data_IF_454890756814
#
_entry.id   IF_454890756814
#
_cell.length_a   1.000
_cell.length_b   1.000
_cell.length_c   1.000
_cell.angle_alpha   90.00
_cell.angle_beta   90.00
_cell.angle_gamma   90.00
#
_symmetry.space_group_name_H-M   'P 1'
#
loop_
_entity.id
_entity.type
_entity.pdbx_description
1 polymer ?
#
# COMPACT_ATOMS: atom_id res chain seq x y z
N UNK A 1 -39.18 48.46 -58.62
CA UNK A 1 -40.06 47.15 -58.56
C UNK A 1 -40.09 46.57 -56.83
N UNK A 2 -40.87 46.35 -56.52
CA UNK A 2 -40.91 45.96 -55.31
C UNK A 2 -40.24 45.45 -53.94
N UNK A 3 -40.42 45.68 -52.50
CA UNK A 3 -40.21 44.75 -51.85
C UNK A 3 -39.06 44.79 -50.93
N UNK A 4 -39.03 45.44 -49.92
CA UNK A 4 -39.22 44.63 -48.36
C UNK A 4 -38.11 43.78 -47.56
N UNK A 5 -37.57 44.82 -47.19
CA UNK A 5 -37.18 44.11 -45.44
C UNK A 5 -37.43 42.81 -44.85
N UNK A 6 -36.88 42.29 -44.05
CA UNK A 6 -35.48 42.86 -43.07
C UNK A 6 -34.39 41.51 -42.46
N UNK A 7 -33.32 41.48 -42.31
CA UNK A 7 -32.58 40.15 -41.81
C UNK A 7 -31.29 40.84 -41.18
N UNK A 8 -31.18 40.34 -39.60
CA UNK A 8 -29.56 40.09 -38.90
C UNK A 8 -29.65 41.66 -37.97
N UNK A 9 -29.50 41.17 -36.92
CA UNK A 9 -28.85 42.10 -35.89
C UNK A 9 -27.75 41.15 -35.35
N UNK A 10 -26.60 42.47 -34.47
CA UNK A 10 -25.92 42.10 -33.82
C UNK A 10 -24.93 40.95 -33.59
N UNK A 11 -23.71 41.28 -33.26
CA UNK A 11 -22.21 40.60 -32.51
C UNK A 11 -22.21 40.32 -31.22
N UNK A 12 -21.04 39.37 -30.52
CA UNK A 12 -20.48 39.43 -29.75
C UNK A 12 -20.90 39.46 -28.25
N UNK A 13 -21.03 38.04 -27.86
CA UNK A 13 -19.80 38.67 -26.41
C UNK A 13 -19.83 36.55 -25.50
N UNK A 14 -18.93 35.91 -25.63
CA UNK A 14 -19.09 35.38 -24.50
C UNK A 14 -19.43 34.97 -23.33
N UNK A 15 -19.20 33.92 -22.34
CA UNK A 15 -18.68 32.78 -22.53
C UNK A 15 -19.69 31.04 -22.31
N UNK A 16 -18.93 29.91 -22.26
CA UNK A 16 -19.23 28.80 -21.42
C UNK A 16 -20.78 28.13 -21.34
N UNK A 17 -21.36 27.19 -21.93
CA UNK A 17 -22.13 26.04 -21.42
C UNK A 17 -21.60 24.80 -21.53
N UNK A 18 -21.73 24.58 -20.33
CA UNK A 18 -21.62 22.96 -19.68
C UNK A 18 -22.92 22.14 -20.17
N UNK A 19 -23.01 21.55 -21.74
CA UNK A 19 -24.05 20.80 -21.68
C UNK A 19 -23.48 19.35 -21.57
N UNK A 20 -23.73 18.34 -20.70
CA UNK A 20 -24.93 17.99 -20.83
C UNK A 20 -25.66 16.58 -21.31
N UNK A 21 -25.57 15.34 -20.46
CA UNK A 21 -25.74 14.18 -20.55
C UNK A 21 -27.67 14.20 -20.60
N UNK A 22 -28.16 13.72 -21.09
CA UNK A 22 -29.54 13.88 -21.88
C UNK A 22 -30.83 13.52 -20.70
N UNK A 23 -31.42 14.13 -20.58
CA UNK A 23 -32.50 14.25 -20.42
C UNK A 23 -33.76 12.68 -20.95
N UNK A 24 -34.93 12.64 -20.51
CA UNK A 24 -36.02 13.68 -19.59
C UNK A 24 -36.80 12.22 -19.18
N UNK A 25 -37.43 12.67 -18.26
CA UNK A 25 -38.79 13.02 -18.25
C UNK A 25 -39.81 13.62 -17.11
N UNK A 26 -40.83 14.70 -17.49
CA UNK A 26 -42.13 14.96 -17.11
C UNK A 26 -43.02 15.64 -17.46
N UNK A 27 -43.90 15.10 -17.23
CA UNK A 27 -45.20 16.46 -18.05
C UNK A 27 -45.91 17.18 -17.18
N UNK A 28 -46.91 18.41 -17.95
CA UNK A 28 -46.88 18.80 -17.28
C UNK A 28 -48.42 19.18 -16.34
N UNK A 29 -48.53 19.74 -15.44
CA UNK A 29 -49.72 20.88 -15.78
C UNK A 29 -49.68 21.59 -14.13
N UNK A 30 -49.54 23.03 -14.15
CA UNK A 30 -50.55 23.76 -13.84
C UNK A 30 -50.34 24.36 -12.74
N UNK A 31 -50.52 25.91 -11.97
CA UNK A 31 -51.14 26.41 -10.56
C UNK A 31 -50.25 27.23 -9.96
N UNK A 32 -50.44 29.11 -9.73
CA UNK A 32 -50.55 29.55 -8.90
C UNK A 32 -50.08 29.57 -7.63
N UNK A 33 -49.34 30.31 -6.93
CA UNK A 33 -49.12 31.08 -6.20
C UNK A 33 -48.81 31.22 -4.73
N UNK A 34 -48.58 31.70 -3.83
CA UNK A 34 -48.45 31.04 -2.13
C UNK A 34 -47.05 31.19 -1.71
N UNK A 35 -46.67 31.49 -1.57
CA UNK A 35 -45.14 32.23 -0.14
C UNK A 35 -45.20 31.32 1.37
N UNK A 36 -43.71 30.91 1.21
CA UNK A 36 -43.11 30.60 2.42
C UNK A 36 -43.86 29.43 3.23
N UNK A 37 -43.33 28.33 3.60
CA UNK A 37 -42.61 27.46 4.97
C UNK A 37 -41.90 26.61 4.68
N UNK A 38 -40.51 26.75 5.69
CA UNK A 38 -39.91 25.17 5.74
C UNK A 38 -40.80 24.19 6.60
N UNK A 39 -40.64 23.01 6.07
CA UNK A 39 -40.84 22.00 6.63
C UNK A 39 -39.80 20.99 6.92
N UNK A 40 -40.09 19.87 7.80
CA UNK A 40 -39.16 19.29 8.62
C UNK A 40 -39.08 17.98 8.10
N UNK A 41 -37.74 17.09 8.04
CA UNK A 41 -37.76 15.87 7.65
C UNK A 41 -38.90 15.01 8.55
N UNK A 42 -39.29 13.99 7.53
CA UNK A 42 -40.24 12.74 7.96
C UNK A 42 -40.10 12.03 8.91
N UNK A 43 -40.81 12.28 10.34
CA UNK A 43 -40.59 11.04 11.31
C UNK A 43 -41.09 10.16 10.43
N UNK A 44 -40.30 9.07 10.21
CA UNK A 44 -41.05 6.97 10.03
C UNK A 44 -42.27 7.05 11.42
N UNK A 45 -43.13 6.24 10.74
CA UNK A 45 -44.52 5.05 11.19
C UNK A 45 -43.64 4.35 11.60
N UNK A 46 -44.08 4.10 13.07
CA UNK A 46 -44.40 2.43 13.25
C UNK A 46 -45.11 1.96 13.10
N UNK A 47 -45.15 0.32 12.76
CA UNK A 47 -46.43 -0.35 12.37
C UNK A 47 -47.18 -1.02 13.67
N UNK A 48 -48.81 -0.94 13.45
CA UNK A 48 -49.40 -1.07 15.17
C UNK A 48 -49.00 -2.48 15.03
N UNK A 49 -48.86 -2.57 16.60
CA UNK A 49 -49.34 -3.97 17.47
C UNK A 49 -50.78 -4.39 17.25
N UNK A 50 -50.97 -6.02 16.23
CA UNK A 50 -52.10 -6.61 16.77
C UNK A 50 -52.83 -6.88 17.88
N UNK A 51 -53.44 -6.77 18.46
CA UNK A 51 -54.80 -7.09 19.48
C UNK A 51 -54.58 -8.64 19.12
N UNK A 52 -54.32 -9.45 20.29
CA UNK A 52 -55.39 -10.51 20.23
C UNK A 52 -55.90 -10.87 21.84
N UNK A 53 -57.54 -11.15 22.00
CA UNK A 53 -58.09 -11.59 22.49
C UNK A 53 -59.18 -12.51 21.88
N UNK A 54 -59.96 -13.14 22.82
CA UNK A 54 -59.86 -13.57 24.53
C UNK A 54 -59.82 -15.04 24.69
N UNK A 55 -59.32 -15.55 26.01
CA UNK A 55 -60.31 -16.72 26.22
C UNK A 55 -60.30 -16.25 28.01
N UNK A 56 -61.41 -17.00 28.78
CA UNK A 56 -61.97 -16.91 30.10
C UNK A 56 -61.86 -18.21 30.85
N UNK A 57 -61.16 -17.67 32.06
CA UNK A 57 -61.06 -18.50 33.42
C UNK A 57 -60.88 -17.59 34.11
N UNK A 58 -62.08 -18.27 35.41
CA UNK A 58 -62.27 -17.65 36.59
C UNK A 58 -61.01 -18.19 37.66
N UNK A 59 -60.20 -17.96 38.09
CA UNK A 59 -60.91 -17.37 39.91
C UNK A 59 -60.05 -17.10 40.92
N UNK A 60 -61.04 -16.51 41.80
CA UNK A 60 -60.14 -16.51 43.53
C UNK A 60 -59.39 -15.29 43.38
N UNK A 61 -59.73 -14.63 44.76
CA UNK A 61 -59.37 -13.82 46.10
C UNK A 61 -58.06 -13.60 46.11
N UNK A 62 -57.36 -12.71 46.44
CA UNK A 62 -56.86 -11.98 47.94
C UNK A 62 -56.90 -10.88 48.17
N UNK A 63 -57.26 -10.06 49.13
CA UNK A 63 -57.08 -8.75 49.51
C UNK A 63 -55.32 -8.77 50.47
N UNK A 64 -54.54 -7.80 49.55
CA UNK A 64 -53.05 -7.01 50.15
C UNK A 64 -53.21 -5.92 49.90
N UNK A 65 -53.12 -5.19 51.34
CA UNK A 65 -52.75 -3.53 50.92
C UNK A 65 -51.64 -3.02 51.39
N UNK A 66 -51.20 -3.43 50.45
CA UNK A 66 -49.51 -2.70 49.96
C UNK A 66 -49.49 -1.22 50.18
N UNK A 67 -49.08 -0.79 51.65
CA UNK A 67 -48.12 0.47 52.12
C UNK A 67 -47.35 0.71 51.17
N UNK A 68 -47.60 1.35 50.30
CA UNK A 68 -45.94 2.46 49.57
C UNK A 68 -45.34 2.80 50.38
N UNK A 69 -44.36 2.79 51.64
CA UNK A 69 -43.13 3.48 52.17
C UNK A 69 -42.26 3.87 50.87
N UNK A 70 -42.45 5.39 50.27
CA UNK A 70 -41.40 6.05 50.05
C UNK A 70 -39.97 6.10 50.48
N UNK A 71 -39.11 5.45 50.66
CA UNK A 71 -37.65 5.60 51.15
C UNK A 71 -37.07 6.83 49.75
N UNK A 72 -36.90 7.84 50.62
CA UNK A 72 -36.10 8.77 49.75
C UNK A 72 -34.97 8.50 50.20
N UNK A 73 -34.11 7.88 49.87
CA UNK A 73 -32.88 7.54 49.03
C UNK A 73 -31.76 8.97 49.40
N UNK A 74 -31.40 8.95 50.20
CA UNK A 74 -30.20 10.52 50.39
C UNK A 74 -29.59 10.11 49.07
N UNK A 75 -29.71 11.71 48.83
CA UNK A 75 -29.03 12.29 47.56
C UNK A 75 -26.88 11.88 47.55
N UNK A 76 -26.46 11.02 47.62
CA UNK A 76 -25.04 10.76 46.87
C UNK A 76 -24.80 12.07 46.33
N UNK A 77 -23.11 12.64 47.52
CA UNK A 77 -22.27 13.72 46.77
C UNK A 77 -22.44 13.34 45.34
N UNK A 78 -22.67 14.17 44.08
CA UNK A 78 -22.34 13.85 42.71
C UNK A 78 -21.11 13.28 42.34
N UNK A 79 -20.17 14.44 42.96
CA UNK A 79 -18.51 13.73 42.74
C UNK A 79 -18.24 12.02 43.26
N UNK A 80 -18.66 11.18 44.14
CA UNK A 80 -18.72 10.40 44.12
C UNK A 80 -19.43 8.99 43.23
N UNK A 81 -20.19 9.77 42.74
CA UNK A 81 -21.12 9.04 41.46
C UNK A 81 -20.06 9.40 40.22
N UNK A 82 -19.49 10.00 39.77
CA UNK A 82 -18.43 10.73 38.41
C UNK A 82 -17.53 10.14 38.74
N UNK A 83 -16.61 9.82 39.63
CA UNK A 83 -15.80 8.81 39.92
C UNK A 83 -16.17 7.57 39.74
N UNK A 84 -16.90 7.23 40.19
CA UNK A 84 -17.91 5.32 40.22
C UNK A 84 -18.03 4.89 38.64
N UNK A 85 -18.68 5.84 37.50
CA UNK A 85 -18.54 5.86 36.34
C UNK A 85 -17.31 5.98 35.58
N UNK A 86 -16.39 6.26 36.22
CA UNK A 86 -14.95 6.64 35.69
C UNK A 86 -14.55 5.04 35.46
N UNK A 87 -14.10 4.76 36.92
CA UNK A 87 -13.27 3.35 36.63
C UNK A 87 -13.77 2.33 35.61
N UNK A 88 -14.98 2.02 35.41
CA UNK A 88 -15.27 0.40 34.78
C UNK A 88 -15.34 0.72 33.07
N UNK A 89 -15.14 2.64 33.01
CA UNK A 89 -15.18 2.84 31.98
C UNK A 89 -13.22 2.53 31.00
N UNK A 90 -12.47 3.18 32.04
CA UNK A 90 -11.11 2.95 31.59
C UNK A 90 -10.82 1.38 31.50
N UNK A 91 -11.25 0.29 32.14
CA UNK A 91 -11.27 -0.73 32.28
C UNK A 91 -11.66 -1.43 31.15
N UNK A 92 -12.98 -1.26 30.67
CA UNK A 92 -13.50 -1.75 29.82
C UNK A 92 -12.61 -0.90 28.29
N UNK A 93 -11.75 0.33 28.16
CA UNK A 93 -11.38 0.60 27.16
C UNK A 93 -9.90 -0.17 27.10
N UNK A 94 -9.34 -0.20 28.01
CA UNK A 94 -8.13 -1.49 28.30
C UNK A 94 -8.16 -2.85 27.65
N UNK A 95 -9.37 -3.61 28.03
CA UNK A 95 -10.29 -4.51 27.49
C UNK A 95 -10.21 -4.26 25.92
N UNK A 96 -10.72 -3.38 25.66
CA UNK A 96 -10.86 -3.37 24.29
C UNK A 96 -10.03 -3.17 23.34
N UNK A 97 -8.84 -2.53 23.94
CA UNK A 97 -7.93 -2.54 23.28
C UNK A 97 -6.69 -3.84 23.01
N UNK A 98 -6.62 -4.96 24.43
CA UNK A 98 -5.99 -5.97 24.37
C UNK A 98 -6.55 -7.05 23.52
N UNK A 99 -8.25 -6.95 23.24
CA UNK A 99 -9.35 -7.81 22.25
C UNK A 99 -8.80 -7.56 20.78
N UNK A 100 -8.67 -5.91 20.61
CA UNK A 100 -8.40 -5.68 19.19
C UNK A 100 -6.58 -5.64 19.25
N UNK A 101 -5.87 -5.68 19.72
CA UNK A 101 -4.67 -6.66 19.69
C UNK A 101 -4.71 -7.94 19.34
N UNK A 102 -5.42 -8.74 19.97
CA UNK A 102 -5.64 -10.26 19.59
C UNK A 102 -6.00 -10.64 18.53
N UNK A 103 -7.02 -9.69 17.76
CA UNK A 103 -7.26 -9.80 16.63
C UNK A 103 -6.71 -9.20 15.74
N UNK A 104 -5.83 -8.13 15.83
CA UNK A 104 -4.97 -7.84 14.93
C UNK A 104 -4.07 -8.63 14.60
N UNK A 105 -3.12 -9.42 15.84
CA UNK A 105 -2.38 -10.19 15.89
C UNK A 105 -2.63 -11.61 14.77
N UNK A 106 -4.33 -12.25 15.26
CA UNK A 106 -4.28 -13.48 14.44
C UNK A 106 -4.70 -13.28 13.14
N UNK A 107 -4.89 -11.67 12.49
CA UNK A 107 -5.24 -11.57 11.23
C UNK A 107 -3.59 -11.10 10.18
N UNK A 108 -2.62 -10.63 11.56
CA UNK A 108 -1.44 -11.22 10.96
C UNK A 108 -0.87 -12.51 10.46
N UNK A 109 -0.87 -12.70 11.28
CA UNK A 109 -0.39 -14.60 11.41
C UNK A 109 -1.18 -15.02 10.18
N UNK A 110 -2.11 -14.95 9.70
CA UNK A 110 -3.18 -15.61 8.94
C UNK A 110 -2.94 -14.77 7.24
N UNK A 111 -2.37 -13.51 7.49
CA UNK A 111 -1.86 -13.06 5.81
C UNK A 111 -0.31 -13.89 6.03
N UNK A 112 0.68 -13.65 6.66
CA UNK A 112 2.10 -14.51 6.72
C UNK A 112 1.78 -15.83 6.25
N UNK A 113 0.77 -16.42 6.89
CA UNK A 113 0.69 -18.00 6.78
C UNK A 113 0.09 -18.18 5.23
N UNK A 114 -0.83 -17.20 4.97
CA UNK A 114 -1.31 -17.27 3.70
C UNK A 114 -0.07 -17.30 2.33
N UNK A 115 0.41 -15.66 2.96
CA UNK A 115 2.30 -15.65 1.60
C UNK A 115 3.01 -16.88 2.04
N UNK A 116 3.30 -17.84 2.89
CA UNK A 116 4.30 -18.93 3.03
C UNK A 116 3.51 -20.01 2.52
N UNK A 117 2.05 -20.32 2.18
CA UNK A 117 1.55 -21.16 1.20
C UNK A 117 1.58 -21.26 0.13
N UNK A 118 1.58 -19.73 -0.63
CA UNK A 118 2.05 -19.29 -1.90
C UNK A 118 2.83 -19.26 -2.12
N UNK A 119 4.21 -18.78 -1.21
CA UNK A 119 5.27 -19.12 -1.27
C UNK A 119 5.94 -20.42 -1.46
N UNK A 120 5.59 -21.71 -0.87
CA UNK A 120 5.67 -23.11 -0.70
C UNK A 120 5.00 -23.38 -2.25
N UNK A 121 3.91 -22.88 -2.36
CA UNK A 121 3.50 -23.73 -3.64
C UNK A 121 4.13 -23.16 -5.35
N UNK A 122 4.83 -21.30 -5.35
CA UNK A 122 5.48 -21.03 -6.25
C UNK A 122 6.85 -22.06 -6.41
N UNK A 123 7.37 -22.35 -4.98
CA UNK A 123 9.10 -23.17 -4.91
C UNK A 123 8.49 -24.27 -5.74
N UNK A 124 7.35 -25.07 -5.37
CA UNK A 124 7.28 -26.51 -6.34
C UNK A 124 7.00 -26.51 -7.00
N UNK A 125 6.36 -25.47 -7.44
CA UNK A 125 6.28 -25.04 -9.21
C UNK A 125 6.94 -24.70 -10.32
N UNK A 126 8.14 -24.10 -9.50
CA UNK A 126 9.41 -23.43 -9.85
C UNK A 126 9.81 -24.29 -11.59
N UNK A 127 9.52 -25.74 -11.28
CA UNK A 127 10.04 -26.39 -12.92
C UNK A 127 8.72 -26.21 -13.84
N UNK A 128 9.29 -25.28 -14.32
CA UNK A 128 8.57 -24.93 -15.70
C UNK A 128 8.88 -25.57 -17.05
N UNK A 129 8.05 -25.74 -17.89
CA UNK A 129 8.17 -26.57 -18.44
C UNK A 129 8.71 -25.31 -19.91
N UNK A 130 9.47 -24.95 -20.58
CA UNK A 130 10.03 -24.14 -21.56
C UNK A 130 8.95 -23.15 -22.32
N UNK A 131 7.84 -23.79 -22.41
CA UNK A 131 6.91 -23.22 -23.19
C UNK A 131 6.47 -21.30 -22.49
N UNK A 132 6.90 -21.26 -21.37
CA UNK A 132 6.83 -19.75 -20.70
C UNK A 132 7.80 -18.90 -20.89
N UNK A 133 8.59 -19.62 -21.13
CA UNK A 133 9.56 -17.93 -21.08
C UNK A 133 9.36 -17.12 -21.81
N UNK A 134 8.42 -16.89 -22.98
CA UNK A 134 7.87 -15.64 -23.18
C UNK A 134 7.45 -14.83 -22.44
N UNK A 135 6.89 -15.18 -21.56
CA UNK A 135 5.65 -14.73 -20.56
C UNK A 135 6.98 -13.83 -19.58
N UNK A 136 8.11 -14.59 -19.29
CA UNK A 136 8.73 -14.19 -18.27
C UNK A 136 9.93 -13.11 -19.12
N UNK A 137 10.21 -13.24 -20.57
CA UNK A 137 10.97 -11.84 -21.15
C UNK A 137 9.83 -10.37 -20.95
N UNK A 138 8.71 -10.79 -21.12
CA UNK A 138 7.38 -9.74 -21.11
C UNK A 138 7.89 -8.70 -19.92
N UNK A 139 7.42 -10.16 -18.75
CA UNK A 139 7.85 -9.35 -17.41
C UNK A 139 8.76 -8.87 -17.05
N UNK A 140 9.91 -9.03 -17.50
CA UNK A 140 11.55 -8.64 -17.86
C UNK A 140 10.84 -7.47 -18.19
N UNK A 141 10.80 -7.21 -19.71
CA UNK A 141 10.79 -5.88 -19.90
C UNK A 141 9.95 -5.05 -19.04
N UNK A 142 8.22 -5.57 -19.08
CA UNK A 142 7.47 -4.48 -17.91
C UNK A 142 8.27 -4.06 -16.55
N UNK A 143 8.72 -4.69 -16.13
CA UNK A 143 9.11 -4.71 -14.45
C UNK A 143 10.42 -3.54 -14.81
N UNK A 144 11.72 -3.50 -15.77
CA UNK A 144 12.78 -3.56 -15.75
C UNK A 144 12.59 -2.05 -16.31
N UNK A 145 12.08 -2.04 -17.87
CA UNK A 145 12.31 -0.90 -18.48
C UNK A 145 11.07 0.65 -17.88
N UNK A 146 10.15 0.20 -17.06
CA UNK A 146 9.31 0.72 -16.62
C UNK A 146 10.08 1.64 -15.59
N UNK A 147 10.90 1.07 -14.53
CA UNK A 147 11.14 1.00 -13.25
C UNK A 147 12.87 1.69 -13.21
N UNK A 148 13.19 1.94 -14.53
CA UNK A 148 14.62 2.42 -14.50
C UNK A 148 14.87 3.93 -14.93
N UNK A 149 13.71 4.82 -15.04
CA UNK A 149 13.88 5.91 -14.19
C UNK A 149 13.82 6.55 -13.29
N UNK A 150 12.93 5.85 -12.65
CA UNK A 150 12.27 6.11 -11.21
C UNK A 150 14.35 5.34 -10.37
N UNK A 151 14.71 4.39 -10.74
CA UNK A 151 15.85 3.37 -10.06
C UNK A 151 16.86 4.46 -10.27
N UNK A 152 17.26 5.07 -11.56
CA UNK A 152 18.78 5.64 -11.93
C UNK A 152 18.05 7.27 -10.84
N UNK A 153 17.64 7.93 -11.18
CA UNK A 153 16.93 9.22 -10.61
C UNK A 153 17.37 9.17 -8.76
N UNK A 154 16.95 7.92 -8.50
CA UNK A 154 17.12 7.70 -6.75
C UNK A 154 18.38 7.84 -6.33
N UNK A 155 18.69 6.47 -7.21
CA UNK A 155 20.37 6.67 -7.27
C UNK A 155 21.33 7.95 -7.22
N UNK A 156 21.08 8.43 -8.12
CA UNK A 156 21.94 9.10 -8.82
C UNK A 156 21.81 10.60 -7.41
N UNK A 157 20.69 11.01 -6.85
CA UNK A 157 20.64 11.89 -5.84
C UNK A 157 21.08 11.46 -4.37
N UNK A 158 20.27 9.84 -4.00
CA UNK A 158 21.11 9.51 -2.56
C UNK A 158 22.45 9.51 -2.62
N UNK A 159 23.36 8.89 -4.00
CA UNK A 159 24.70 9.15 -3.87
C UNK A 159 25.49 10.45 -3.41
N UNK A 160 24.62 11.24 -4.42
CA UNK A 160 25.50 12.76 -4.08
C UNK A 160 25.07 12.73 -2.65
N UNK A 161 24.25 12.76 -2.24
CA UNK A 161 23.44 13.32 -0.63
C UNK A 161 24.57 12.32 0.08
N UNK A 162 24.64 10.96 0.25
CA UNK A 162 25.34 10.67 0.75
C UNK A 162 26.65 10.85 1.17
N UNK A 163 27.59 11.11 -0.14
CA UNK A 163 28.87 11.44 -0.52
C UNK A 163 29.30 12.89 -0.11
N UNK A 164 28.21 14.15 0.10
CA UNK A 164 28.64 14.83 0.31
C UNK A 164 28.59 14.85 2.50
N UNK A 165 27.04 14.07 2.66
CA UNK A 165 27.78 13.79 4.14
C UNK A 165 28.15 12.79 4.92
N UNK A 166 29.20 11.84 4.32
CA UNK A 166 30.16 11.19 4.28
C UNK A 166 31.31 12.53 4.23
N UNK A 167 31.37 13.40 3.61
CA UNK A 167 32.98 14.25 3.54
C UNK A 167 32.56 15.24 4.62
N UNK A 168 31.85 15.77 4.83
CA UNK A 168 30.98 16.50 6.21
C UNK A 168 31.87 15.88 7.64
N UNK A 169 31.72 14.58 7.53
CA UNK A 169 31.50 13.55 8.32
C UNK A 169 33.27 13.37 8.86
N UNK A 170 33.74 12.58 7.99
CA UNK A 170 35.65 12.79 7.86
C UNK A 170 35.78 13.74 7.97
N UNK A 171 36.01 15.00 7.11
CA UNK A 171 36.61 16.05 7.18
C UNK A 171 37.01 16.37 8.80
N UNK A 172 35.86 16.44 9.90
CA UNK A 172 36.05 16.72 11.38
C UNK A 172 37.65 15.63 11.97
N UNK A 173 37.46 14.37 11.44
CA UNK A 173 38.63 13.54 11.85
C UNK A 173 39.87 13.85 10.56
N UNK A 174 40.07 14.31 10.16
CA UNK A 174 41.27 14.66 8.97
C UNK A 174 41.51 13.78 7.81
N UNK A 175 39.94 12.64 7.97
CA UNK A 175 40.35 12.09 6.61
C UNK A 175 39.36 11.82 5.44
N UNK A 176 40.02 12.67 5.35
CA UNK A 176 39.03 13.11 3.72
C UNK A 176 39.09 12.13 2.52
N UNK A 177 40.16 11.80 2.38
CA UNK A 177 40.68 10.74 1.46
C UNK A 177 39.89 9.35 1.91
N UNK A 178 39.12 8.81 2.56
CA UNK A 178 38.48 7.86 3.23
C UNK A 178 36.81 7.83 2.49
N UNK A 179 36.66 9.61 2.21
CA UNK A 179 35.21 9.63 2.13
C UNK A 179 34.72 8.61 0.80
N UNK A 180 35.42 8.63 -0.10
CA UNK A 180 34.93 7.72 -1.39
C UNK A 180 34.87 6.32 -0.72
N UNK A 181 35.67 5.16 -0.26
CA UNK A 181 35.54 4.03 -0.06
C UNK A 181 34.39 3.76 0.62
N UNK A 182 33.98 4.92 1.91
CA UNK A 182 32.92 5.17 2.88
C UNK A 182 31.66 4.99 2.12
N UNK A 183 31.77 5.69 1.43
CA UNK A 183 30.52 5.94 0.32
C UNK A 183 29.97 5.28 -0.50
N UNK A 184 30.89 4.81 -1.59
CA UNK A 184 30.85 3.14 -2.33
C UNK A 184 30.63 1.83 -1.57
N UNK A 185 31.35 1.94 -0.19
CA UNK A 185 30.67 0.34 0.55
C UNK A 185 29.19 0.59 1.04
N UNK A 186 29.05 1.93 1.87
CA UNK A 186 27.43 2.09 2.01
C UNK A 186 26.16 2.06 1.11
N UNK A 187 26.90 2.37 -0.11
CA UNK A 187 26.16 2.15 -1.51
C UNK A 187 25.91 0.65 -1.79
N UNK A 188 26.87 0.04 -1.95
CA UNK A 188 27.01 -1.52 -2.54
C UNK A 188 26.06 -2.53 -1.63
N UNK A 189 26.47 -2.27 0.03
CA UNK A 189 26.41 -3.70 0.24
C UNK A 189 24.65 -3.14 0.81
N UNK A 190 23.84 -1.43 1.06
CA UNK A 190 23.38 -1.26 2.29
C UNK A 190 22.32 -0.75 1.10
N UNK A 191 22.17 0.67 0.70
CA UNK A 191 21.54 1.57 0.35
C UNK A 191 20.69 1.33 -1.43
N UNK A 192 22.15 1.03 -1.97
CA UNK A 192 21.57 0.24 -3.35
C UNK A 192 20.45 -0.37 -3.31
N UNK A 193 20.73 -1.80 -2.94
CA UNK A 193 20.14 -2.88 -3.06
C UNK A 193 18.44 -2.63 -2.45
N UNK A 194 18.58 -1.81 -1.03
CA UNK A 194 17.60 -1.72 -0.19
C UNK A 194 16.31 -0.43 -0.75
N UNK A 195 16.89 0.61 -1.22
CA UNK A 195 16.38 1.79 -2.22
C UNK A 195 15.70 1.03 -3.50
N UNK A 196 16.32 0.31 -4.12
CA UNK A 196 15.69 -0.15 -5.27
C UNK A 196 14.86 -1.06 -4.67
N UNK A 197 14.63 -1.43 -3.92
CA UNK A 197 13.66 -2.69 -3.35
C UNK A 197 12.74 -2.03 -2.93
N UNK A 198 12.58 -1.30 -2.01
CA UNK A 198 11.51 -0.02 -1.27
C UNK A 198 11.19 0.60 -2.54
N UNK A 199 11.40 1.77 -3.31
CA UNK A 199 11.23 2.43 -4.70
C UNK A 199 10.40 1.89 -5.60
N UNK A 200 11.74 0.77 -5.87
CA UNK A 200 11.07 -0.12 -7.55
C UNK A 200 10.06 -0.78 -7.17
N UNK A 201 10.52 -1.49 -5.85
CA UNK A 201 9.93 -2.73 -5.49
C UNK A 201 8.20 -2.09 -5.52
N UNK A 202 7.94 -0.73 -4.58
CA UNK A 202 6.98 -0.15 -4.14
C UNK A 202 5.91 -0.23 -5.69
N UNK A 203 6.68 0.56 -7.01
CA UNK A 203 6.12 0.54 -7.89
C UNK A 203 5.44 -1.16 -9.06
N UNK A 204 6.75 -1.63 -8.77
CA UNK A 204 6.37 -3.21 -9.06
C UNK A 204 5.43 -3.99 -8.75
N UNK A 205 5.26 -4.13 -7.02
CA UNK A 205 4.52 -5.11 -6.57
C UNK A 205 3.03 -4.18 -6.59
N UNK A 206 3.18 -2.72 -6.65
CA UNK A 206 1.38 -1.91 -7.00
C UNK A 206 0.83 -2.48 -8.43
N UNK A 207 1.74 -2.58 -9.56
CA UNK A 207 1.30 -2.75 -10.81
C UNK A 207 1.18 -4.43 -10.27
N UNK A 208 1.92 -5.11 -10.40
CA UNK A 208 1.30 -6.72 -10.10
C UNK A 208 -0.35 -6.71 -9.28
N UNK A 209 -0.38 -6.13 -8.01
CA UNK A 209 -1.64 -6.06 -7.58
C UNK A 209 -2.75 -5.96 -8.44
N UNK A 210 -2.45 -4.54 -8.55
CA UNK A 210 -3.32 -3.82 -9.55
C UNK A 210 -4.34 -4.99 -10.82
N UNK A 211 -3.20 -5.23 -11.27
CA UNK A 211 -3.46 -6.10 -12.42
C UNK A 211 -3.92 -7.66 -12.23
N UNK A 212 -3.21 -8.40 -11.14
CA UNK A 212 -3.93 -9.37 -10.80
C UNK A 212 -5.26 -8.99 -10.35
N UNK A 213 -5.47 -8.07 -9.43
CA UNK A 213 -6.63 -7.84 -8.64
C UNK A 213 -7.59 -7.73 -9.76
N UNK A 214 -7.35 -6.82 -10.49
CA UNK A 214 -8.31 -6.84 -11.84
C UNK A 214 -8.99 -7.73 -12.39
N UNK A 215 -7.48 -9.09 -12.62
CA UNK A 215 -8.18 -10.18 -13.21
C UNK A 215 -8.84 -10.97 -12.26
N UNK A 216 -8.90 -10.95 -10.89
CA UNK A 216 -9.75 -11.38 -10.05
C UNK A 216 -11.31 -10.78 -9.85
N UNK A 217 -11.59 -9.88 -9.85
CA UNK A 217 -12.32 -8.50 -10.08
C UNK A 217 -13.54 -8.75 -10.99
N UNK A 218 -12.82 -9.30 -12.10
CA UNK A 218 -13.49 -9.34 -13.55
C UNK A 218 -13.63 -11.18 -13.74
N UNK A 219 -13.80 -11.83 -12.48
CA UNK A 219 -13.36 -13.35 -12.57
C UNK A 219 -12.90 -13.98 -13.55
N UNK A 220 -11.91 -13.67 -14.21
CA UNK A 220 -10.97 -14.07 -15.31
C UNK A 220 -9.84 -15.07 -14.40
N UNK A 221 -9.77 -15.40 -13.18
CA UNK A 221 -8.93 -16.19 -11.90
C UNK A 221 -9.40 -17.62 -11.81
N UNK A 222 -10.74 -17.40 -11.78
CA UNK A 222 -12.27 -18.66 -11.65
C UNK A 222 -12.23 -19.06 -12.98
N UNK A 223 -12.54 -18.04 -13.73
CA UNK A 223 -12.69 -19.19 -15.07
C UNK A 223 -11.03 -19.90 -15.44
N UNK A 224 -9.87 -18.99 -15.03
CA UNK A 224 -8.97 -20.21 -15.49
C UNK A 224 -9.17 -21.56 -14.64
N UNK A 225 -9.57 -21.35 -13.43
CA UNK A 225 -9.80 -22.61 -12.27
C UNK A 225 -11.20 -23.85 -12.75
N UNK A 226 -11.91 -23.29 -13.85
CA UNK A 226 -12.97 -23.89 -14.17
C UNK A 226 -12.31 -24.99 -15.23
N UNK A 227 -11.96 -24.37 -15.97
CA UNK A 227 -10.94 -24.83 -17.31
C UNK A 227 -9.94 -25.36 -16.93
N UNK A 228 -9.52 -25.97 -15.26
CA UNK A 228 -8.92 -26.69 -15.08
C UNK A 228 -6.88 -26.57 -15.35
N UNK A 229 -7.03 -24.94 -15.01
CA UNK A 229 -5.70 -24.59 -15.53
C UNK A 229 -4.98 -24.32 -14.17
N UNK A 230 -3.96 -24.52 -13.51
CA UNK A 230 -3.19 -23.51 -12.72
C UNK A 230 -2.83 -22.94 -13.19
N UNK A 231 -3.46 -21.61 -12.09
CA UNK A 231 -3.33 -20.21 -12.10
C UNK A 231 -1.73 -19.76 -11.37
N UNK A 232 -2.01 -20.39 -10.60
CA UNK A 232 -0.48 -20.21 -9.83
C UNK A 232 1.01 -20.33 -10.81
N UNK A 233 0.50 -21.53 -11.32
CA UNK A 233 1.93 -21.81 -12.18
C UNK A 233 1.93 -20.58 -13.23
N UNK A 234 1.05 -19.88 -14.00
CA UNK A 234 0.38 -19.38 -15.82
C UNK A 234 0.75 -17.90 -14.94
N UNK A 235 0.34 -17.36 -13.91
CA UNK A 235 0.21 -15.78 -13.53
C UNK A 235 1.60 -15.73 -12.13
N UNK A 236 1.47 -16.38 -11.20
CA UNK A 236 2.98 -15.90 -10.22
C UNK A 236 3.90 -16.35 -10.92
N UNK A 237 4.40 -17.76 -11.24
CA UNK A 237 5.90 -18.22 -11.16
C UNK A 237 6.58 -17.33 -12.14
N UNK A 238 6.25 -16.93 -13.50
CA UNK A 238 6.82 -16.12 -14.34
C UNK A 238 7.02 -14.66 -13.68
N UNK A 239 6.26 -14.17 -13.05
CA UNK A 239 6.54 -12.99 -12.55
C UNK A 239 7.70 -13.19 -11.68
N UNK A 240 7.50 -14.21 -10.93
CA UNK A 240 8.82 -14.44 -9.30
C UNK A 240 10.53 -14.33 -9.97
N UNK A 241 10.25 -15.36 -11.58
CA UNK A 241 11.35 -15.60 -11.84
C UNK A 241 12.06 -14.19 -12.76
N UNK A 242 11.49 -13.35 -13.45
CA UNK A 242 11.40 -11.89 -13.97
C UNK A 242 11.99 -11.36 -12.92
N UNK A 243 11.67 -11.24 -11.46
CA UNK A 243 12.07 -10.30 -10.41
C UNK A 243 13.45 -10.71 -10.10
N UNK A 244 13.53 -12.10 -9.80
CA UNK A 244 14.78 -12.19 -10.04
C UNK A 244 15.82 -12.12 -10.49
N UNK A 245 15.63 -11.89 -11.63
CA UNK A 245 16.45 -11.46 -12.54
C UNK A 245 16.65 -9.65 -12.86
N UNK A 246 15.61 -8.70 -12.31
CA UNK A 246 15.00 -7.86 -12.61
C UNK A 246 15.97 -6.74 -11.47
N UNK A 247 15.53 -7.34 -10.45
CA UNK A 247 16.67 -6.89 -9.25
C UNK A 247 17.39 -6.56 -9.13
N UNK A 248 18.15 -7.57 -9.11
CA UNK A 248 20.11 -7.61 -9.38
C UNK A 248 20.32 -6.42 -10.25
N UNK A 249 19.80 -6.89 -11.59
CA UNK A 249 20.20 -5.95 -12.87
C UNK A 249 20.04 -4.46 -12.85
N UNK A 250 18.80 -4.00 -11.83
CA UNK A 250 18.42 -2.56 -11.47
C UNK A 250 19.34 -2.15 -10.31
N UNK A 251 20.01 -3.10 -9.21
CA UNK A 251 20.78 -2.79 -8.42
C UNK A 251 22.15 -2.69 -8.70
N UNK A 252 22.82 -3.60 -9.55
CA UNK A 252 24.09 -3.18 -10.34
C UNK A 252 23.78 -1.47 -10.95
N UNK A 253 22.98 -1.05 -11.56
CA UNK A 253 22.83 0.26 -12.84
C UNK A 253 22.89 1.60 -11.30
N UNK A 254 22.04 1.18 -10.25
CA UNK A 254 21.57 2.13 -9.28
C UNK A 254 23.05 2.13 -8.44
N UNK A 255 23.89 1.04 -8.81
CA UNK A 255 25.58 0.97 -7.41
C UNK A 255 26.51 1.80 -8.40
N UNK A 256 26.41 1.79 -9.23
CA UNK A 256 27.36 2.29 -10.61
C UNK A 256 26.48 3.72 -11.00
N UNK A 257 25.33 4.51 -10.76
CA UNK A 257 24.95 5.67 -10.74
C UNK A 257 25.27 6.14 -9.68
N UNK A 258 25.08 5.73 -8.29
CA UNK A 258 24.80 6.27 -7.11
C UNK A 258 26.72 6.69 -7.15
N UNK A 259 27.29 5.71 -7.20
CA UNK A 259 29.23 5.93 -6.55
C UNK A 259 29.32 6.92 -7.94
N UNK A 260 29.25 6.98 -8.84
CA UNK A 260 29.71 8.10 -9.89
C UNK A 260 28.71 9.45 -9.48
N UNK A 261 27.30 9.32 -8.89
CA UNK A 261 27.07 10.52 -8.64
C UNK A 261 27.64 11.28 -7.47
N UNK A 262 28.38 10.45 -6.51
CA UNK A 262 28.94 10.61 -5.48
C UNK A 262 30.45 11.07 -5.69
N UNK A 263 31.46 10.67 -6.44
CA UNK A 263 32.55 11.41 -7.28
C UNK A 263 31.99 12.42 -7.93
N UNK A 264 31.25 12.39 -8.73
CA UNK A 264 30.82 14.03 -9.30
C UNK A 264 30.90 15.38 -8.40
N UNK A 265 29.76 15.21 -7.33
CA UNK A 265 29.66 15.92 -5.93
C UNK A 265 31.11 16.42 -5.44
N UNK A 266 31.84 15.32 -4.99
CA UNK A 266 33.20 15.52 -4.38
C UNK A 266 33.95 16.64 -5.25
N UNK A 267 34.14 16.28 -6.74
CA UNK A 267 34.87 17.13 -7.34
C UNK A 267 34.16 18.51 -7.56
N UNK A 268 33.08 18.94 -7.61
CA UNK A 268 32.23 19.88 -7.43
C UNK A 268 32.48 20.98 -6.37
N UNK A 269 31.86 20.52 -5.31
CA UNK A 269 31.65 20.88 -3.43
C UNK A 269 32.91 20.92 -3.34
N UNK A 270 34.07 19.81 -3.42
CA UNK A 270 35.18 19.86 -2.42
C UNK A 270 36.53 19.95 -3.26
N UNK A 271 36.39 20.22 -4.65
CA UNK A 271 37.68 20.18 -5.93
C UNK A 271 38.49 18.70 -5.42
N UNK A 272 37.84 17.72 -4.75
CA UNK A 272 38.67 16.50 -4.50
C UNK A 272 38.45 15.89 -6.16
N UNK A 273 40.41 15.56 -6.64
CA UNK A 273 40.44 14.65 -7.44
C UNK A 273 39.72 13.49 -8.09
N UNK A 274 39.03 13.59 -9.22
CA UNK A 274 38.38 12.41 -9.76
C UNK A 274 39.35 10.99 -9.61
N UNK A 275 40.46 11.27 -10.23
CA UNK A 275 41.53 9.71 -10.03
C UNK A 275 41.65 9.41 -8.94
N UNK A 276 42.38 10.39 -7.68
CA UNK A 276 42.17 9.83 -6.62
C UNK A 276 41.23 9.42 -5.56
N UNK A 277 39.75 9.94 -5.89
CA UNK A 277 38.98 9.28 -5.30
C UNK A 277 38.28 7.34 -5.90
N UNK A 278 38.63 8.01 -7.51
CA UNK A 278 38.64 5.93 -8.15
C UNK A 278 39.86 5.17 -7.38
N UNK A 279 40.64 5.59 -7.58
CA UNK A 279 41.72 4.84 -6.64
C UNK A 279 41.68 4.52 -5.35
N UNK A 280 41.41 5.02 -4.87
CA UNK A 280 41.11 4.92 -3.30
C UNK A 280 39.68 4.05 -2.80
N UNK A 281 38.69 4.27 -3.75
CA UNK A 281 37.97 3.43 -3.35
C UNK A 281 38.26 1.97 -4.03
N UNK A 282 38.60 1.33 -5.50
CA UNK A 282 38.87 0.43 -6.13
C UNK A 282 39.98 -0.73 -4.79
N UNK A 283 41.43 0.56 -4.12
CA UNK A 283 41.33 -0.07 -3.30
C UNK A 283 40.84 -0.80 -2.05
N UNK A 284 39.44 0.28 -1.61
CA UNK A 284 38.99 -0.51 -0.39
C UNK A 284 37.69 -1.48 -0.59
N UNK A 285 37.18 -1.49 -1.85
CA UNK A 285 36.13 -2.23 -2.57
C UNK A 285 36.69 -3.16 -2.78
N UNK A 286 36.10 -4.32 -2.33
CA UNK A 286 36.07 -5.57 -2.37
C UNK A 286 35.21 -6.30 -2.88
N UNK A 287 35.47 -7.32 -4.09
CA UNK A 287 34.38 -7.69 -5.23
C UNK A 287 33.34 -8.70 -4.30
N UNK A 288 33.31 -8.87 -2.54
CA UNK A 288 32.47 -9.51 -2.02
C UNK A 288 31.57 -8.70 -1.47
N UNK A 289 31.90 -7.65 -1.59
CA UNK A 289 30.51 -6.23 -0.94
C UNK A 289 29.91 -5.99 -2.09
N UNK A 290 30.21 -5.99 -3.21
CA UNK A 290 29.27 -5.89 -4.28
C UNK A 290 28.22 -7.43 -4.51
N UNK A 291 29.16 -8.66 -4.53
CA UNK A 291 28.38 -9.71 -4.57
C UNK A 291 27.32 -10.05 -3.03
N UNK A 292 27.42 -9.22 -1.93
CA UNK A 292 26.73 -9.23 -1.12
C UNK A 292 25.04 -8.75 -1.10
N UNK A 293 25.59 -7.14 -1.81
CA UNK A 293 24.09 -6.27 -2.33
C UNK A 293 23.67 -7.16 -3.38
N UNK A 294 24.35 -7.75 -4.27
CA UNK A 294 23.42 -8.46 -5.32
C UNK A 294 22.63 -9.86 -4.85
N UNK A 295 23.27 -10.66 -3.67
CA UNK A 295 22.60 -10.96 -2.79
C UNK A 295 21.38 -10.79 -2.33
N UNK A 296 21.52 -9.91 -1.71
CA UNK A 296 20.13 -9.39 -0.99
C UNK A 296 19.22 -8.72 -2.12
N UNK A 297 19.78 -8.28 -3.22
CA UNK A 297 18.53 -7.73 -4.35
C UNK A 297 17.73 -8.59 -4.93
N UNK A 298 18.52 -10.19 -4.64
CA UNK A 298 17.84 -11.12 -5.49
C UNK A 298 16.49 -11.71 -4.49
N UNK A 299 16.72 -11.87 -3.38
CA UNK A 299 15.82 -11.93 -2.14
C UNK A 299 14.68 -10.85 -2.42
N UNK A 300 14.67 -9.55 -2.21
CA UNK A 300 14.09 -8.78 -2.13
C UNK A 300 13.49 -8.61 -3.20
N UNK A 301 13.82 -9.04 -4.79
CA UNK A 301 12.87 -9.17 -5.65
C UNK A 301 11.81 -10.31 -6.10
N UNK A 302 12.28 -11.64 -4.61
CA UNK A 302 11.32 -12.81 -4.89
C UNK A 302 10.22 -11.98 -3.39
N UNK A 303 10.97 -11.43 -2.62
CA UNK A 303 9.67 -11.12 -1.56
C UNK A 303 8.62 -10.09 -2.07
N UNK A 304 9.67 -8.54 -2.59
CA UNK A 304 8.28 -7.67 -3.43
C UNK A 304 7.63 -8.30 -4.44
N UNK A 305 7.52 -9.12 -5.07
CA UNK A 305 6.75 -9.74 -6.24
C UNK A 305 6.08 -10.87 -5.27
N UNK A 306 6.31 -11.71 -4.45
CA UNK A 306 5.02 -12.25 -3.27
C UNK A 306 4.32 -11.54 -3.27
N UNK A 307 4.52 -10.55 -2.26
CA UNK A 307 3.91 -9.76 -1.72
C UNK A 307 2.62 -9.10 -2.45
N UNK A 308 3.29 -8.83 -3.52
CA UNK A 308 2.47 -8.20 -4.78
C UNK A 308 1.48 -9.30 -5.27
N UNK A 309 1.70 -10.57 -5.59
CA UNK A 309 1.02 -11.56 -5.94
C UNK A 309 -0.14 -12.13 -4.77
N UNK A 310 0.13 -11.72 -3.76
CA UNK A 310 -0.79 -12.45 -2.44
C UNK A 310 -1.70 -11.41 -2.49
N UNK A 311 -1.24 -9.86 -2.41
CA UNK A 311 -2.32 -9.01 -2.09
C UNK A 311 -3.39 -8.69 -3.24
N UNK A 312 -2.94 -9.43 -4.63
CA UNK A 312 -3.40 -8.97 -6.21
C UNK A 312 -4.95 -10.53 -5.77
N UNK A 313 -3.92 -11.61 -5.62
CA UNK A 313 -4.99 -12.59 -5.48
C UNK A 313 -5.88 -12.61 -4.07
N UNK A 314 -5.49 -11.91 -3.27
CA UNK A 314 -6.36 -11.86 -2.33
C UNK A 314 -6.89 -10.27 -1.95
N UNK A 315 -7.37 -9.74 -3.17
CA UNK A 315 -8.52 -8.60 -3.71
C UNK A 315 -10.20 -9.22 -3.89
N UNK A 316 -10.58 -7.87 -2.87
CA UNK A 316 -11.87 -8.33 -2.48
C UNK A 316 -12.98 -7.12 -2.66
N UNK A 317 -14.08 -7.54 -2.69
CA UNK A 317 -14.69 -5.73 -2.36
C UNK A 317 -14.63 -4.81 -3.97
N UNK A 318 -14.63 -5.52 -5.27
CA UNK A 318 -14.79 -4.59 -6.58
C UNK A 318 -13.48 -3.64 -7.16
N UNK A 319 -13.89 -3.02 -7.37
CA UNK A 319 -12.57 -1.72 -7.94
C UNK A 319 -12.36 -1.14 -6.76
N UNK A 320 -13.08 -0.83 -5.73
CA UNK A 320 -12.50 -0.03 -4.76
C UNK A 320 -11.55 -0.93 -3.72
N UNK A 321 -12.12 -1.62 -3.35
CA UNK A 321 -11.25 -3.25 -2.75
C UNK A 321 -9.87 -2.70 -3.58
N UNK A 322 -9.49 -3.14 -4.66
CA UNK A 322 -8.67 -3.28 -5.27
C UNK A 322 -7.38 -1.70 -4.94
N UNK A 323 -8.14 -0.69 -5.38
CA UNK A 323 -7.58 0.41 -4.66
C UNK A 323 -6.91 0.57 -3.07
N UNK A 324 -7.61 -0.14 -2.50
CA UNK A 324 -7.52 -0.40 -1.18
C UNK A 324 -5.93 -1.71 -1.01
N UNK A 325 -5.90 -2.29 -1.78
CA UNK A 325 -5.00 -3.55 -1.48
C UNK A 325 -3.65 -3.16 -2.50
N UNK A 326 -3.67 -2.04 -3.69
CA UNK A 326 -2.73 -1.82 -3.78
C UNK A 326 -1.74 -0.67 -2.81
N UNK A 327 -2.54 -0.05 -2.60
CA UNK A 327 -2.08 0.95 -1.88
C UNK A 327 -1.52 0.25 -0.50
N UNK A 328 -1.74 -1.15 0.42
CA UNK A 328 -1.49 -1.73 1.17
C UNK A 328 -0.25 -2.61 1.05
N UNK A 329 -0.38 -2.63 -0.34
CA UNK A 329 0.49 -3.63 -1.47
C UNK A 329 1.97 -3.24 -1.03
N UNK A 330 2.05 -1.61 -1.07
CA UNK A 330 3.21 -0.51 -1.00
C UNK A 330 3.43 -0.92 0.40
N UNK A 331 2.89 -0.54 1.76
CA UNK A 331 3.34 -0.43 2.88
C UNK A 331 3.79 -2.24 3.53
N UNK A 332 2.96 -3.14 3.00
CA UNK A 332 3.64 -4.31 3.35
C UNK A 332 4.77 -4.72 2.56
N UNK A 333 5.34 -4.25 1.56
CA UNK A 333 6.69 -4.33 0.81
C UNK A 333 7.35 -4.04 1.41
N UNK A 334 7.50 -2.26 2.36
CA UNK A 334 8.40 -1.83 2.56
C UNK A 334 8.77 -2.16 3.83
N UNK A 335 7.66 -2.79 4.69
CA UNK A 335 7.85 -3.79 5.82
C UNK A 335 8.58 -4.23 5.80
N UNK A 336 8.25 -5.53 4.82
CA UNK A 336 8.97 -6.27 4.56
C UNK A 336 10.61 -6.46 4.13
N UNK A 337 11.11 -5.72 3.01
CA UNK A 337 11.89 -5.46 2.54
C UNK A 337 12.64 -4.93 4.04
N UNK A 338 12.44 -3.56 4.77
CA UNK A 338 12.90 -3.54 5.71
C UNK A 338 13.25 -4.92 6.76
N UNK A 339 12.23 -5.19 7.55
CA UNK A 339 12.89 -6.59 8.46
C UNK A 339 13.85 -7.70 7.39
N UNK A 340 13.63 -7.85 6.57
CA UNK A 340 14.33 -8.91 5.61
C UNK A 340 15.77 -8.36 5.51
N UNK A 341 15.68 -7.23 5.16
CA UNK A 341 17.41 -6.09 5.39
C UNK A 341 18.17 -6.80 6.35
N UNK A 342 17.56 -6.44 7.87
CA UNK A 342 18.33 -6.65 8.93
C UNK A 342 18.47 -7.87 9.19
N UNK A 343 17.61 -8.93 8.80
CA UNK A 343 17.88 -10.54 8.86
C UNK A 343 19.49 -10.84 7.78
N UNK A 344 19.01 -10.57 6.73
CA UNK A 344 19.98 -10.81 5.73
C UNK A 344 21.64 -10.32 6.10
N UNK A 345 21.37 -9.13 5.99
CA UNK A 345 22.75 -8.07 6.49
C UNK A 345 23.13 -8.98 7.64
N UNK A 346 22.70 -8.97 9.00
CA UNK A 346 23.23 -9.73 9.98
C UNK A 346 23.76 -11.28 9.77
N UNK A 347 22.97 -12.31 8.80
CA UNK A 347 23.34 -13.44 8.24
C UNK A 347 24.89 -12.98 6.98
N UNK A 348 25.22 -12.36 6.39
CA UNK A 348 25.87 -12.24 5.34
C UNK A 348 27.20 -11.55 6.28
N UNK A 349 26.88 -10.69 7.36
CA UNK A 349 28.07 -10.46 8.14
C UNK A 349 28.26 -11.96 8.75
N UNK A 350 27.36 -12.77 9.14
CA UNK A 350 28.16 -13.71 10.22
C UNK A 350 28.95 -14.79 8.96
N UNK A 351 28.56 -15.13 7.87
CA UNK A 351 28.89 -15.91 6.84
C UNK A 351 30.50 -15.32 6.31
N UNK A 352 30.76 -14.60 5.85
CA UNK A 352 31.48 -13.32 5.18
C UNK A 352 32.59 -12.98 5.84
N UNK A 353 31.94 -12.52 7.56
CA UNK A 353 32.79 -11.65 8.10
C UNK A 353 33.35 -12.34 9.68
#
# INVERSE_FOLDING_TARGET
>A
MRGRDPGRPAGCALPASLDGVSEPCHRRVGGRGGRWAARRPCRARRPPRRRRGPHTGRDVRDEGRAVRVRLRAGRAPGVLRDLADRVPRAGRQLRDGVTGLELSLRRTVVWYGGLGLLTGRVMRSLALPPKYFRLILREIESMGVQSLGVALTAAIFTGMVFTIQSAVNMARFGAETYVGPVAALAILRELGPVLTAILVGGKVASGITAELGSMKVTEQIDALRTLGVNYVKRLVVPRVLASLVVFPLLTVLTDAVGVLGGMVIMFVERGADMYAYWNTMTYWVVPKDFLTGIGKSVFFGAVVTLIGCYNGLSTEGGTEGLGRATTATVVHVTMGVIVSDFFLTKLFLTLFY
#
